data_IF_946024430814
#
_entry.id   IF_946024430814
#
_cell.length_a   1.000
_cell.length_b   1.000
_cell.length_c   1.000
_cell.angle_alpha   90.00
_cell.angle_beta   90.00
_cell.angle_gamma   90.00
#
_symmetry.space_group_name_H-M   'P 1'
#
loop_
_entity.id
_entity.type
_entity.pdbx_description
1 polymer ?
#
# COMPACT_ATOMS: atom_id res chain seq x y z
N UNK A 1 13.22 73.27 -2.83
CA UNK A 1 14.43 72.46 -1.92
C UNK A 1 13.30 70.83 -2.10
N UNK A 2 14.46 69.90 -2.92
CA UNK A 2 15.01 69.15 -3.49
C UNK A 2 15.12 69.50 -4.96
N UNK A 3 16.28 69.69 -5.47
CA UNK A 3 16.67 69.24 -7.03
C UNK A 3 17.48 68.19 -6.81
N UNK A 4 17.44 67.28 -7.47
CA UNK A 4 18.37 66.55 -8.33
C UNK A 4 18.60 66.53 -9.70
N UNK A 5 19.24 67.04 -11.13
CA UNK A 5 19.10 67.05 -12.61
C UNK A 5 20.21 65.50 -12.18
N UNK A 6 19.42 64.51 -13.15
CA UNK A 6 20.67 63.82 -14.43
C UNK A 6 21.06 64.18 -15.61
N UNK A 7 21.56 63.75 -16.30
CA UNK A 7 21.47 64.88 -17.68
C UNK A 7 22.37 63.40 -18.55
N UNK A 8 21.94 64.09 -20.09
CA UNK A 8 22.43 63.52 -21.23
C UNK A 8 21.81 62.25 -21.89
N UNK A 9 21.62 62.51 -23.15
CA UNK A 9 21.74 61.26 -23.90
C UNK A 9 20.44 60.44 -24.21
N UNK A 10 19.15 60.62 -25.16
CA UNK A 10 19.20 60.04 -26.52
C UNK A 10 19.20 58.83 -26.57
N UNK A 11 18.40 58.12 -26.68
CA UNK A 11 17.83 56.99 -28.16
C UNK A 11 16.08 56.87 -28.06
N UNK A 12 15.38 57.37 -28.89
CA UNK A 12 14.22 57.28 -29.36
C UNK A 12 13.83 55.92 -30.21
N UNK A 13 13.26 54.89 -29.37
CA UNK A 13 13.03 53.78 -29.50
C UNK A 13 11.33 54.00 -29.97
N UNK A 14 10.69 53.51 -30.74
CA UNK A 14 9.60 54.09 -31.03
C UNK A 14 9.06 52.78 -30.26
N UNK A 15 8.15 53.44 -28.87
CA UNK A 15 6.98 52.36 -28.46
C UNK A 15 5.72 52.19 -29.40
N UNK A 16 6.13 50.72 -29.64
CA UNK A 16 5.17 49.79 -30.93
C UNK A 16 4.30 49.67 -29.97
N UNK A 17 2.92 50.51 -29.77
CA UNK A 17 1.73 50.35 -28.92
C UNK A 17 1.01 49.14 -29.79
N UNK A 18 1.54 47.92 -29.78
CA UNK A 18 0.13 47.03 -30.51
C UNK A 18 -1.28 47.47 -29.93
N UNK A 19 -1.97 47.68 -30.27
CA UNK A 19 -2.99 48.06 -30.00
C UNK A 19 -4.24 46.67 -30.39
N UNK A 20 -4.05 45.61 -29.51
CA UNK A 20 -5.09 44.86 -29.21
C UNK A 20 -6.01 44.74 -29.16
N UNK A 21 -7.09 45.11 -30.84
CA UNK A 21 -8.61 45.04 -30.15
C UNK A 21 -9.29 44.32 -29.56
N UNK A 22 -10.26 45.44 -28.89
CA UNK A 22 -11.11 44.81 -27.70
C UNK A 22 -11.93 43.66 -28.13
N UNK A 23 -12.35 43.68 -29.77
CA UNK A 23 -13.37 43.06 -30.36
C UNK A 23 -12.53 40.82 -30.10
N UNK A 24 -11.07 41.16 -30.43
CA UNK A 24 -10.56 40.06 -30.39
C UNK A 24 -10.12 39.46 -28.89
N UNK A 25 -9.72 39.99 -28.36
CA UNK A 25 -9.97 40.30 -26.51
C UNK A 25 -10.55 39.41 -26.08
N UNK A 26 -12.38 40.18 -26.26
CA UNK A 26 -13.43 39.23 -25.99
C UNK A 26 -13.88 38.12 -26.89
N UNK A 27 -13.07 37.72 -28.11
CA UNK A 27 -13.26 36.48 -28.59
C UNK A 27 -12.41 35.77 -27.92
N UNK A 28 -10.89 35.65 -27.41
CA UNK A 28 -9.99 35.12 -26.72
C UNK A 28 -10.98 34.51 -25.20
N UNK A 29 -11.54 35.80 -24.95
CA UNK A 29 -11.74 35.31 -23.21
C UNK A 29 -13.21 34.49 -24.02
N UNK A 30 -13.72 34.35 -24.65
CA UNK A 30 -14.91 33.34 -24.57
C UNK A 30 -14.33 32.50 -25.12
N UNK A 31 -13.55 31.78 -26.31
CA UNK A 31 -13.15 30.51 -26.46
C UNK A 31 -12.02 30.03 -25.07
N UNK A 32 -11.60 30.92 -24.29
CA UNK A 32 -10.97 30.01 -22.87
C UNK A 32 -12.18 29.73 -22.32
N UNK A 33 -13.58 30.59 -22.04
CA UNK A 33 -14.22 29.83 -21.12
C UNK A 33 -14.70 28.61 -22.12
N UNK A 34 -15.45 28.62 -23.02
CA UNK A 34 -15.66 26.80 -23.77
C UNK A 34 -14.59 26.40 -23.57
N UNK A 35 -13.18 25.82 -23.75
CA UNK A 35 -11.88 25.22 -23.57
C UNK A 35 -12.17 24.92 -22.12
N UNK A 36 -12.11 25.51 -21.04
CA UNK A 36 -12.73 25.42 -19.16
C UNK A 36 -13.83 24.60 -19.41
N UNK A 37 -14.85 25.06 -19.85
CA UNK A 37 -16.14 24.60 -19.23
C UNK A 37 -15.66 23.34 -20.24
N UNK A 38 -15.32 22.71 -21.23
CA UNK A 38 -15.10 21.63 -21.95
C UNK A 38 -14.30 20.57 -21.08
N UNK A 39 -13.11 21.55 -20.71
CA UNK A 39 -12.02 20.35 -19.69
C UNK A 39 -12.86 20.20 -18.29
N UNK A 40 -13.33 20.96 -17.62
CA UNK A 40 -14.47 20.66 -16.53
C UNK A 40 -15.61 19.57 -17.03
N UNK A 41 -16.09 19.76 -17.72
CA UNK A 41 -16.76 18.52 -18.92
C UNK A 41 -16.95 16.85 -19.28
N UNK A 42 -15.26 16.78 -19.39
CA UNK A 42 -14.49 16.17 -19.42
C UNK A 42 -13.94 15.59 -18.28
N UNK A 43 -13.38 16.11 -17.41
CA UNK A 43 -13.03 15.77 -15.58
C UNK A 43 -14.31 15.14 -14.82
N UNK A 44 -15.19 15.71 -15.24
CA UNK A 44 -17.02 14.99 -14.10
C UNK A 44 -17.00 13.65 -14.52
N UNK A 45 -16.48 12.91 -15.98
CA UNK A 45 -16.96 11.46 -16.16
C UNK A 45 -16.03 10.45 -16.03
N UNK A 46 -14.61 11.06 -15.73
CA UNK A 46 -13.65 9.73 -15.04
C UNK A 46 -14.26 9.06 -13.74
N UNK A 47 -15.31 8.12 -13.48
CA UNK A 47 -15.60 7.75 -13.01
C UNK A 47 -15.23 6.28 -13.08
N UNK A 48 -14.08 6.12 -12.94
CA UNK A 48 -13.42 4.72 -12.90
C UNK A 48 -14.79 4.03 -12.06
N UNK A 49 -15.35 2.84 -11.67
CA UNK A 49 -16.26 1.95 -10.89
C UNK A 49 -15.03 1.55 -10.08
N UNK A 50 -15.03 1.54 -8.62
CA UNK A 50 -14.29 1.16 -7.65
C UNK A 50 -14.32 -0.53 -8.00
N UNK A 51 -12.96 -0.96 -7.80
CA UNK A 51 -13.11 -2.34 -7.76
C UNK A 51 -14.10 -2.75 -6.66
N UNK A 52 -14.18 -4.02 -6.67
CA UNK A 52 -15.17 -4.82 -5.28
C UNK A 52 -14.41 -4.73 -4.26
N UNK A 53 -13.09 -4.99 -3.99
CA UNK A 53 -12.25 -4.32 -2.80
C UNK A 53 -12.16 -3.47 -2.60
N UNK A 54 -11.86 -2.18 -3.70
CA UNK A 54 -11.89 -0.82 -2.86
C UNK A 54 -13.22 -0.70 -2.25
N UNK A 55 -14.45 -0.70 -2.77
CA UNK A 55 -15.81 -1.16 -2.36
C UNK A 55 -15.65 -1.54 -0.90
N UNK A 56 -15.09 -2.92 -0.60
CA UNK A 56 -15.12 -3.17 0.59
C UNK A 56 -14.14 -3.07 1.44
N UNK A 57 -12.69 -2.17 1.20
CA UNK A 57 -11.95 -1.02 1.97
C UNK A 57 -12.57 -0.04 2.27
N UNK A 58 -13.76 0.90 1.39
CA UNK A 58 -14.28 2.16 1.63
C UNK A 58 -15.32 1.87 2.52
N UNK A 59 -16.06 -0.13 3.18
CA UNK A 59 -17.11 0.25 4.09
C UNK A 59 -16.92 -0.35 5.40
N UNK A 60 -14.85 -0.98 5.36
CA UNK A 60 -14.17 -1.30 6.59
C UNK A 60 -13.46 -0.26 7.08
N UNK A 61 -13.70 -0.32 8.64
CA UNK A 61 -13.55 1.05 9.76
C UNK A 61 -12.55 0.86 10.73
N UNK A 62 -12.00 -1.04 10.32
CA UNK A 62 -10.65 -0.61 11.46
C UNK A 62 -9.99 -2.05 11.08
N UNK A 63 -8.48 -2.48 11.61
CA UNK A 63 -8.02 -3.14 11.53
C UNK A 63 -8.75 -4.65 11.73
N UNK A 64 -9.98 -5.04 12.49
CA UNK A 64 -10.68 -6.34 12.88
C UNK A 64 -11.25 -6.30 11.56
N UNK A 65 -11.71 -5.71 11.30
CA UNK A 65 -12.97 -5.92 9.75
C UNK A 65 -11.43 -6.79 8.59
N UNK A 66 -10.08 -5.94 8.49
CA UNK A 66 -9.04 -7.06 7.40
C UNK A 66 -9.30 -8.27 8.15
N UNK A 67 -9.00 -8.08 9.68
CA UNK A 67 -8.66 -9.82 10.20
C UNK A 67 -9.83 -10.55 10.29
N UNK A 68 -11.07 -10.10 10.09
CA UNK A 68 -12.17 -10.74 10.26
C UNK A 68 -12.25 -11.77 8.77
N UNK A 69 -12.17 -10.50 7.40
CA UNK A 69 -12.51 -11.05 6.39
C UNK A 69 -10.83 -12.07 6.00
N UNK A 70 -9.85 -11.86 6.24
CA UNK A 70 -9.31 -12.62 6.07
C UNK A 70 -9.56 -14.59 6.50
N UNK A 71 -9.78 -14.37 8.34
CA UNK A 71 -10.08 -15.34 8.70
C UNK A 71 -11.29 -16.17 8.13
N UNK A 72 -11.95 -15.67 7.52
CA UNK A 72 -13.76 -15.87 7.19
C UNK A 72 -13.84 -16.09 5.74
N UNK A 73 -12.67 -15.98 4.64
CA UNK A 73 -12.48 -16.00 3.29
C UNK A 73 -11.13 -16.52 2.98
N UNK A 74 -9.87 -16.35 3.31
CA UNK A 74 -8.64 -16.83 2.72
C UNK A 74 -8.27 -18.21 3.35
N UNK A 75 -8.04 -19.44 2.77
CA UNK A 75 -7.50 -20.26 2.69
C UNK A 75 -5.94 -20.68 2.91
N UNK A 76 -5.42 -22.15 3.22
CA UNK A 76 -4.12 -22.05 3.40
C UNK A 76 -3.60 -22.94 1.62
N UNK A 77 -3.21 -22.29 1.06
CA UNK A 77 -2.78 -23.06 -0.28
C UNK A 77 -1.47 -23.50 -0.33
N UNK A 78 -1.24 -24.83 0.02
CA UNK A 78 -0.24 -25.72 0.19
C UNK A 78 0.29 -25.92 -1.36
N UNK A 79 -0.17 -26.04 -2.40
CA UNK A 79 0.42 -26.25 -3.25
C UNK A 79 1.22 -24.56 -4.04
N UNK A 80 0.78 -23.39 -3.69
CA UNK A 80 1.19 -22.10 -3.70
C UNK A 80 2.48 -21.87 -2.83
N UNK A 81 2.15 -22.31 -1.98
CA UNK A 81 3.43 -22.59 -0.63
C UNK A 81 4.60 -23.39 -1.40
N UNK A 82 4.53 -24.09 -2.02
CA UNK A 82 5.43 -24.93 -2.70
C UNK A 82 6.20 -24.62 -4.11
N UNK A 83 5.15 -23.72 -5.03
CA UNK A 83 5.68 -23.03 -6.16
C UNK A 83 6.57 -21.89 -5.31
N UNK A 84 6.38 -21.33 -4.39
CA UNK A 84 6.96 -20.48 -3.75
C UNK A 84 7.80 -20.47 -3.51
N UNK A 85 8.30 -22.18 -2.66
CA UNK A 85 9.32 -22.81 -2.17
C UNK A 85 9.97 -23.11 -3.09
N UNK A 86 9.67 -23.61 -4.24
CA UNK A 86 10.75 -24.07 -5.53
C UNK A 86 11.35 -22.73 -6.17
N UNK A 87 10.56 -21.54 -6.41
CA UNK A 87 11.10 -20.47 -7.07
C UNK A 87 12.55 -19.72 -6.11
N UNK A 88 11.99 -19.61 -4.68
CA UNK A 88 13.16 -19.29 -4.02
C UNK A 88 14.23 -20.06 -3.55
N UNK A 89 14.22 -21.55 -3.96
CA UNK A 89 15.15 -22.69 -4.29
C UNK A 89 16.08 -22.33 -5.75
N UNK A 90 15.05 -22.03 -6.60
CA UNK A 90 16.26 -21.82 -8.45
C UNK A 90 16.51 -20.53 -8.58
N UNK A 91 15.59 -19.20 -8.11
CA UNK A 91 15.47 -18.09 -8.71
C UNK A 91 16.22 -17.11 -7.35
N UNK A 92 16.09 -17.40 -7.05
CA UNK A 92 16.19 -16.69 -5.37
C UNK A 92 15.13 -15.69 -4.82
N UNK A 93 15.59 -14.83 -3.78
CA UNK A 93 14.81 -14.10 -3.20
C UNK A 93 13.87 -12.91 -4.02
N UNK A 94 14.34 -12.13 -5.22
CA UNK A 94 13.94 -11.25 -6.10
C UNK A 94 12.85 -11.84 -6.99
N UNK A 95 12.91 -13.11 -7.16
CA UNK A 95 11.68 -13.70 -8.21
C UNK A 95 10.55 -14.49 -6.95
N UNK A 96 10.33 -13.87 -6.09
CA UNK A 96 8.86 -13.99 -4.99
C UNK A 96 8.00 -13.18 -5.70
N UNK A 97 7.08 -13.48 -5.69
CA UNK A 97 5.57 -13.16 -6.44
C UNK A 97 4.32 -13.59 -5.11
N UNK A 98 3.47 -12.67 -4.60
CA UNK A 98 2.81 -11.93 -3.25
C UNK A 98 1.39 -11.89 -4.34
N UNK A 99 0.22 -12.16 -3.81
CA UNK A 99 -1.12 -11.81 -5.02
C UNK A 99 -1.27 -10.20 -4.67
N UNK A 100 -1.68 -9.63 -5.57
CA UNK A 100 -2.15 -7.91 -5.39
C UNK A 100 -3.54 -8.17 -4.89
N UNK A 101 -3.67 -7.16 -3.82
CA UNK A 101 -4.80 -7.32 -3.57
C UNK A 101 -6.42 -7.39 -4.20
N UNK A 102 -6.66 -6.87 -5.00
CA UNK A 102 -7.27 -6.69 -5.63
C UNK A 102 -7.87 -8.54 -5.97
N UNK A 103 -6.75 -9.26 -6.61
CA UNK A 103 -6.56 -10.39 -7.05
C UNK A 103 -7.47 -11.06 -6.36
N UNK A 104 -6.48 -11.36 -5.24
CA UNK A 104 -7.24 -12.30 -3.66
C UNK A 104 -8.22 -11.92 -3.54
N UNK A 105 -8.94 -10.53 -3.38
CA UNK A 105 -9.89 -10.74 -2.96
C UNK A 105 -11.06 -10.90 -3.85
N UNK A 106 -11.15 -10.66 -4.91
CA UNK A 106 -12.47 -11.02 -6.26
C UNK A 106 -12.24 -12.04 -7.20
N UNK A 107 -10.80 -12.94 -7.70
CA UNK A 107 -10.47 -14.04 -7.97
C UNK A 107 -10.40 -15.31 -7.19
N UNK A 108 -9.62 -15.17 -6.34
CA UNK A 108 -8.64 -16.36 -6.10
C UNK A 108 -8.22 -15.71 -4.52
N UNK A 109 -9.11 -16.63 -3.11
CA UNK A 109 -8.46 -16.15 -1.87
C UNK A 109 -7.35 -17.02 -1.16
N UNK A 110 -7.29 -17.93 -2.29
CA UNK A 110 -6.02 -18.60 -1.83
C UNK A 110 -5.41 -18.71 -0.58
N UNK A 111 -4.04 -19.13 0.21
CA UNK A 111 -3.20 -18.36 -0.51
C UNK A 111 -1.83 -18.86 0.39
N UNK A 112 -0.57 -18.28 0.31
CA UNK A 112 0.32 -18.39 1.52
C UNK A 112 0.74 -17.28 1.96
N UNK A 113 1.04 -17.04 2.93
CA UNK A 113 1.44 -16.34 4.35
C UNK A 113 1.90 -14.90 3.62
N UNK A 114 2.41 -14.87 2.58
CA UNK A 114 3.45 -13.94 1.85
C UNK A 114 1.75 -13.19 1.32
N UNK A 115 1.06 -13.99 0.89
CA UNK A 115 -0.38 -13.07 -0.17
C UNK A 115 -1.29 -12.34 1.11
N UNK A 116 -1.56 -13.52 2.34
CA UNK A 116 -2.22 -12.55 3.00
C UNK A 116 -1.96 -11.68 3.92
N UNK A 117 -0.18 -11.32 4.30
CA UNK A 117 0.20 -10.52 4.78
C UNK A 117 0.27 -9.28 3.76
N UNK A 118 0.35 -9.46 2.44
CA UNK A 118 0.63 -7.74 1.29
C UNK A 118 -1.07 -7.56 1.68
N UNK A 119 -2.36 -8.81 1.44
CA UNK A 119 -3.66 -8.16 1.78
C UNK A 119 -3.70 -7.01 2.84
N UNK A 120 -3.12 -7.65 3.97
CA UNK A 120 -3.35 -6.76 5.38
C UNK A 120 -2.71 -5.66 5.45
N UNK A 121 -1.37 -5.71 4.90
CA UNK A 121 -0.50 -4.18 5.05
C UNK A 121 -1.36 -3.08 3.94
N UNK A 122 -1.72 -3.34 2.35
CA UNK A 122 -2.24 -3.07 1.79
C UNK A 122 -4.07 -2.16 2.30
N UNK A 123 -4.78 -3.00 2.65
CA UNK A 123 -6.19 -2.85 3.24
C UNK A 123 -5.84 -2.07 4.42
N UNK A 124 -5.05 -2.70 5.60
CA UNK A 124 -4.51 -1.12 6.94
C UNK A 124 -4.07 0.11 6.08
N UNK A 125 -3.33 0.07 5.44
CA UNK A 125 -2.52 1.39 4.79
C UNK A 125 -3.65 2.20 3.89
N UNK A 126 -4.71 1.35 3.18
CA UNK A 126 -5.79 2.02 2.80
C UNK A 126 -6.86 2.96 3.62
N UNK A 127 -7.03 1.89 4.87
CA UNK A 127 -8.70 2.26 5.85
C UNK A 127 -7.86 3.30 6.77
N UNK A 128 -6.38 3.63 7.25
CA UNK A 128 -5.89 4.64 8.03
C UNK A 128 -4.01 4.56 7.78
N UNK A 129 -4.00 5.71 7.00
CA UNK A 129 -2.20 5.82 6.89
C UNK A 129 -1.69 5.85 8.06
N UNK A 130 -2.04 6.19 9.15
CA UNK A 130 -1.42 6.08 10.80
C UNK A 130 -1.54 4.69 11.57
N UNK A 131 -1.83 3.81 10.87
CA UNK A 131 -1.56 2.21 11.19
C UNK A 131 -0.48 1.93 10.68
N UNK A 132 0.32 2.60 9.44
CA UNK A 132 1.78 2.60 9.37
C UNK A 132 1.99 1.45 8.78
N UNK A 133 0.90 0.40 8.29
CA UNK A 133 1.03 -1.18 8.06
C UNK A 133 2.86 -1.59 6.85
N UNK A 134 3.20 -2.39 7.84
CA UNK A 134 4.58 -2.83 7.48
C UNK A 134 5.27 -4.40 7.45
N UNK A 135 5.44 -5.00 6.51
CA UNK A 135 6.29 -6.22 6.62
C UNK A 135 6.90 -6.68 7.55
N UNK A 136 6.87 -7.76 8.14
CA UNK A 136 7.89 -8.61 9.00
C UNK A 136 8.08 -9.96 8.42
N UNK A 137 9.31 -10.06 8.76
CA UNK A 137 9.46 -11.32 8.29
C UNK A 137 10.47 -12.31 9.62
N UNK A 138 9.77 -13.59 9.65
CA UNK A 138 9.86 -14.58 10.63
C UNK A 138 10.86 -15.55 9.86
N UNK A 139 12.08 -15.43 10.86
CA UNK A 139 12.85 -16.49 10.88
C UNK A 139 12.94 -18.00 11.61
N UNK A 140 12.84 -18.99 10.83
CA UNK A 140 12.37 -20.28 11.81
C UNK A 140 13.77 -21.01 11.61
N UNK A 141 14.58 -21.10 13.17
CA UNK A 141 15.24 -22.10 13.09
C UNK A 141 15.28 -23.58 12.56
N UNK A 142 14.32 -23.99 12.72
CA UNK A 142 14.13 -25.54 12.40
C UNK A 142 14.06 -25.63 11.11
N UNK A 143 13.90 -24.82 10.09
CA UNK A 143 14.35 -24.60 8.86
C UNK A 143 12.40 -24.11 8.16
N UNK A 144 13.09 -24.35 6.50
CA UNK A 144 12.38 -23.61 5.90
C UNK A 144 10.38 -24.33 5.88
N UNK A 145 9.59 -23.51 5.91
CA UNK A 145 9.17 -22.39 6.05
C UNK A 145 10.08 -21.53 6.25
N UNK A 146 10.08 -20.16 5.85
CA UNK A 146 9.84 -18.89 6.71
C UNK A 146 8.70 -18.19 7.02
N UNK A 147 8.48 -17.41 7.51
CA UNK A 147 7.20 -16.65 7.50
C UNK A 147 7.32 -15.49 7.33
N UNK A 148 5.81 -14.79 6.79
CA UNK A 148 5.71 -13.40 6.40
C UNK A 148 4.42 -12.83 7.23
N UNK A 149 4.57 -11.84 7.92
CA UNK A 149 3.25 -11.05 8.58
C UNK A 149 3.33 -9.61 8.22
N UNK A 150 2.00 -8.79 9.02
CA UNK A 150 1.89 -7.70 8.40
C UNK A 150 1.61 -7.07 10.31
N UNK A 151 3.20 -6.37 10.25
CA UNK A 151 3.01 -5.64 11.63
C UNK A 151 2.27 -4.10 11.47
N UNK A 152 1.19 -3.57 12.23
CA UNK A 152 0.88 -2.52 12.22
C UNK A 152 0.25 -1.49 14.12
N UNK A 153 0.61 -0.23 13.48
CA UNK A 153 0.50 0.75 14.80
C UNK A 153 -1.11 1.16 15.07
N UNK A 154 -1.47 0.40 16.25
CA UNK A 154 -2.73 0.78 16.49
C UNK A 154 -2.77 1.51 18.28
N UNK A 155 -3.47 2.91 18.80
CA UNK A 155 -3.46 3.47 20.09
C UNK A 155 -1.99 3.21 20.47
N UNK A 156 -1.23 3.45 19.71
CA UNK A 156 0.31 3.69 19.91
C UNK A 156 0.69 2.65 20.43
N UNK A 157 0.22 1.55 20.11
CA UNK A 157 0.80 -0.23 20.26
C UNK A 157 1.44 -0.84 19.30
N UNK A 158 2.12 -1.77 19.33
CA UNK A 158 2.15 -2.30 17.99
C UNK A 158 1.20 -3.92 17.95
N UNK A 159 0.71 -3.96 17.00
CA UNK A 159 -0.30 -4.96 16.68
C UNK A 159 0.31 -5.71 15.38
N UNK A 160 0.23 -7.28 15.41
CA UNK A 160 0.55 -8.21 14.44
C UNK A 160 -0.92 -8.95 13.51
N UNK A 161 -1.19 -8.52 12.47
CA UNK A 161 -2.07 -9.83 11.89
C UNK A 161 -1.53 -10.63 11.07
N UNK A 162 -1.28 -12.13 11.58
CA UNK A 162 -1.26 -12.99 10.97
C UNK A 162 -1.63 -14.00 10.61
N UNK A 163 -1.91 -14.49 9.12
CA UNK A 163 -2.56 -15.11 8.61
C UNK A 163 -2.52 -15.77 7.35
N UNK A 164 -2.61 -17.04 7.23
CA UNK A 164 -2.33 -17.76 6.16
C UNK A 164 -1.32 -18.74 6.46
N UNK A 165 -1.16 -19.38 7.73
CA UNK A 165 -0.63 -20.07 8.23
C UNK A 165 -0.99 -21.30 7.91
N UNK A 166 -0.23 -22.39 7.42
CA UNK A 166 -0.52 -23.90 7.33
C UNK A 166 -1.16 -24.52 8.42
N UNK A 167 -2.09 -25.95 8.57
CA UNK A 167 -2.88 -26.72 9.66
C UNK A 167 -1.99 -26.48 10.79
N UNK A 168 -0.59 -27.02 10.61
CA UNK A 168 0.26 -27.22 11.49
C UNK A 168 0.99 -25.99 12.61
N UNK A 169 0.60 -24.89 11.91
CA UNK A 169 1.05 -23.97 12.60
C UNK A 169 -0.28 -22.79 12.99
N UNK A 170 -1.42 -23.21 13.04
CA UNK A 170 -2.53 -22.16 13.20
C UNK A 170 -2.56 -21.89 14.67
N UNK A 171 -1.73 -22.17 15.74
CA UNK A 171 -1.83 -21.52 16.98
C UNK A 171 -0.83 -20.15 16.32
N UNK A 172 -0.28 -19.56 15.55
CA UNK A 172 0.26 -18.32 15.37
C UNK A 172 -1.15 -18.01 14.40
N UNK A 173 -1.92 -18.24 14.39
CA UNK A 173 -3.38 -17.48 13.36
C UNK A 173 -3.98 -16.52 13.86
N UNK A 174 -4.34 -15.20 13.83
CA UNK A 174 -4.52 -14.17 14.54
C UNK A 174 -4.48 -13.09 13.87
N UNK A 175 -5.25 -11.92 15.12
CA UNK A 175 -4.44 -10.56 15.29
C UNK A 175 -4.12 -10.34 16.88
N UNK A 176 -2.47 -10.11 16.82
CA UNK A 176 -1.55 -10.35 17.77
C UNK A 176 -1.69 -8.69 18.41
N UNK A 177 -0.92 -7.94 20.00
CA UNK A 177 -0.75 -7.36 20.76
C UNK A 177 -1.97 -7.34 21.71
N UNK A 178 -2.11 -5.98 22.26
CA UNK A 178 -1.14 -4.91 22.20
C UNK A 178 0.54 -5.08 22.53
N UNK A 179 1.82 -4.79 21.62
CA UNK A 179 3.01 -4.92 22.32
C UNK A 179 3.80 -3.66 21.86
N UNK A 180 5.02 -3.52 22.68
CA UNK A 180 5.75 -2.10 22.37
C UNK A 180 6.57 -2.41 21.38
N UNK A 181 7.42 -3.86 20.83
CA UNK A 181 7.93 -3.99 19.91
C UNK A 181 7.98 -5.05 19.29
N UNK A 182 8.65 -5.65 18.35
CA UNK A 182 8.72 -7.18 17.78
C UNK A 182 9.03 -8.44 18.92
N UNK A 183 9.56 -7.79 19.71
CA UNK A 183 10.06 -8.64 20.62
C UNK A 183 8.62 -9.03 21.49
N UNK A 184 8.00 -8.40 21.32
CA UNK A 184 6.61 -8.72 22.20
C UNK A 184 6.26 -10.01 21.44
N UNK A 185 6.32 -10.02 20.07
CA UNK A 185 5.67 -10.74 19.01
C UNK A 185 6.72 -11.80 19.63
N UNK A 186 8.13 -12.06 19.31
CA UNK A 186 8.85 -13.25 18.91
C UNK A 186 8.26 -14.19 20.07
N UNK A 187 8.81 -13.41 21.79
CA UNK A 187 8.17 -13.85 22.88
C UNK A 187 6.44 -14.50 22.84
N UNK A 188 6.23 -14.04 21.93
CA UNK A 188 4.77 -14.91 21.77
C UNK A 188 4.82 -16.16 21.22
N UNK A 189 5.49 -15.73 19.63
CA UNK A 189 5.98 -17.03 19.02
C UNK A 189 7.25 -18.18 19.71
N UNK A 190 7.66 -18.16 20.58
CA UNK A 190 8.49 -18.43 21.24
C UNK A 190 7.39 -19.14 22.64
N UNK A 191 6.60 -19.19 22.82
CA UNK A 191 5.75 -19.76 23.64
C UNK A 191 4.59 -20.60 22.87
N UNK A 192 4.71 -20.67 21.88
CA UNK A 192 4.02 -21.96 21.17
C UNK A 192 4.99 -22.49 20.35
N UNK A 193 4.65 -24.13 21.62
CA UNK A 193 5.09 -25.30 21.52
C UNK A 193 4.98 -26.00 19.80
N UNK A 194 5.23 -25.39 18.98
CA UNK A 194 4.86 -25.84 17.46
C UNK A 194 5.64 -26.82 17.06
N UNK A 195 5.67 -28.04 16.38
CA UNK A 195 6.08 -28.79 15.63
C UNK A 195 6.64 -28.51 14.51
N UNK A 196 8.08 -28.43 13.82
CA UNK A 196 8.80 -27.99 13.03
C UNK A 196 8.20 -26.10 12.78
N UNK A 197 8.73 -25.29 13.50
CA UNK A 197 9.26 -24.40 14.23
C UNK A 197 10.01 -24.38 15.35
N UNK A 198 10.94 -23.08 14.91
CA UNK A 198 11.60 -22.67 15.92
C UNK A 198 11.34 -21.29 15.82
N UNK A 199 11.18 -20.15 16.70
CA UNK A 199 11.17 -18.50 16.49
C UNK A 199 12.38 -18.10 15.95
N UNK A 200 13.58 -17.77 15.00
CA UNK A 200 14.74 -16.68 15.06
C UNK A 200 14.40 -15.36 15.05
N UNK A 201 15.03 -14.70 14.11
CA UNK A 201 14.87 -13.24 14.27
C UNK A 201 13.19 -13.42 13.62
N UNK A 202 12.82 -11.88 14.17
CA UNK A 202 11.57 -11.36 13.60
C UNK A 202 11.96 -9.82 13.67
N UNK A 203 12.02 -9.72 12.13
CA UNK A 203 12.39 -8.34 11.76
C UNK A 203 11.75 -7.67 10.56
N UNK A 204 11.22 -6.36 10.95
CA UNK A 204 10.34 -5.57 9.49
C UNK A 204 11.69 -5.55 8.43
N UNK A 205 11.54 -5.76 6.99
CA UNK A 205 12.01 -6.51 5.89
C UNK A 205 10.93 -6.10 5.20
N UNK A 206 11.42 -5.64 3.96
CA UNK A 206 10.46 -5.31 2.84
C UNK A 206 10.75 -6.68 1.98
N UNK A 207 9.30 -6.98 1.55
CA UNK A 207 9.24 -8.34 0.33
C UNK A 207 10.09 -8.05 -0.52
N UNK A 208 11.16 -8.39 -1.00
CA UNK A 208 12.33 -8.99 -2.09
C UNK A 208 11.30 -8.63 -3.32
N UNK A 209 10.22 -9.50 -3.87
CA UNK A 209 10.25 -9.93 -4.93
C UNK A 209 8.27 -8.41 -4.96
N UNK A 210 7.62 -8.91 -6.25
CA UNK A 210 6.68 -8.22 -6.47
C UNK A 210 4.99 -8.62 -6.49
N UNK A 211 3.84 -7.60 -6.82
CA UNK A 211 2.83 -8.45 -6.89
C UNK A 211 2.26 -9.02 -8.05
N UNK A 212 1.40 -10.27 -8.31
CA UNK A 212 1.05 -10.50 -9.21
C UNK A 212 -0.15 -9.48 -10.24
#
# INVERSE_FOLDING_TARGET
MIYIYFSHALINKPRILLSINFKTIMRIITMLRKIIALITITLLFNSVSASPYDEAISSWKSHEDVGNWLNSNFTFDTSRQRMIATILKTDGPTSLVVRNPTNLFERNSSGWCGDSANFALKSLNKIDPAHNARWVFIWNNDGPPHHWVTAFNYNKKLYIMDFGTGDKWTAMQGIHGPYDSLDGYHNFLASLNITGFEVGEVAYRDMPGDED
#
